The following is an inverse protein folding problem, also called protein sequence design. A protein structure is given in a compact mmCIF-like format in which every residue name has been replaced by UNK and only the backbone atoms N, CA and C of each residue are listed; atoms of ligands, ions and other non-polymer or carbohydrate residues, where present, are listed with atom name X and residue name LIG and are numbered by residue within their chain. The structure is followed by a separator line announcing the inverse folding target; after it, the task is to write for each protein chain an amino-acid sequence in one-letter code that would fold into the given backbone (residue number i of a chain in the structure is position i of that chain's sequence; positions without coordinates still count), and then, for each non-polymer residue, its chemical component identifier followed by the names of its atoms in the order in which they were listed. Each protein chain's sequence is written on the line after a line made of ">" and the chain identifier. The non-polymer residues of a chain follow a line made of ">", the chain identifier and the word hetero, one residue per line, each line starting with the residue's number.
data_IF_820554191992
#
_entry.id   IF_820554191992
#
_cell.length_a   1.000
_cell.length_b   1.000
_cell.length_c   1.000
_cell.angle_alpha   90.00
_cell.angle_beta   90.00
_cell.angle_gamma   90.00
#
_symmetry.space_group_name_H-M   'P 1'
#
loop_
_entity.id
_entity.type
_entity.pdbx_description
1 polymer ?
#
# COMPACT_ATOMS: atom_id res chain seq x y z
N UNK A 1 18.69 -3.61 7.72
CA UNK A 1 19.44 -4.23 6.58
C UNK A 1 19.96 -5.78 7.41
N UNK A 2 21.78 -5.64 8.30
CA UNK A 2 21.45 -6.77 8.51
C UNK A 2 20.53 -7.68 8.95
N UNK A 3 20.02 -7.32 9.97
CA UNK A 3 18.82 -8.41 10.92
C UNK A 3 18.19 -8.92 9.17
N UNK A 4 17.78 -8.30 8.46
CA UNK A 4 16.80 -8.58 6.80
C UNK A 4 17.76 -9.68 6.41
N UNK A 5 19.20 -8.89 6.00
CA UNK A 5 19.66 -10.32 5.05
C UNK A 5 20.06 -11.58 5.86
N UNK A 6 20.21 -11.46 7.56
CA UNK A 6 20.33 -12.51 8.65
C UNK A 6 19.05 -13.56 8.42
N UNK A 7 17.82 -12.83 8.22
CA UNK A 7 16.58 -13.83 8.56
C UNK A 7 16.38 -14.41 6.89
N UNK A 8 16.96 -13.69 5.51
CA UNK A 8 16.97 -14.16 4.26
C UNK A 8 17.83 -15.32 4.35
N UNK A 9 19.09 -15.10 5.01
CA UNK A 9 19.85 -16.57 4.66
C UNK A 9 18.96 -17.74 6.47
N UNK A 10 19.11 -17.61 6.61
CA UNK A 10 18.21 -18.27 7.93
C UNK A 10 16.75 -19.13 7.35
N UNK A 11 16.33 -18.36 6.02
CA UNK A 11 15.34 -18.55 6.13
C UNK A 11 15.55 -19.96 4.94
N UNK A 12 16.50 -19.30 3.94
CA UNK A 12 17.06 -20.13 3.23
C UNK A 12 17.51 -21.49 3.66
N UNK A 13 18.73 -21.53 4.67
CA UNK A 13 19.15 -22.68 4.85
C UNK A 13 18.13 -23.57 5.58
N UNK A 14 16.80 -23.36 6.61
CA UNK A 14 15.93 -23.75 6.90
C UNK A 14 15.39 -24.77 5.84
N UNK A 15 14.96 -24.13 4.96
CA UNK A 15 14.41 -24.67 3.34
C UNK A 15 15.10 -25.60 2.53
N UNK A 16 16.62 -25.68 2.59
CA UNK A 16 17.07 -26.14 2.16
C UNK A 16 17.53 -27.64 2.93
N UNK A 17 17.23 -27.59 4.20
CA UNK A 17 17.34 -28.12 5.17
C UNK A 17 15.99 -29.64 4.93
N UNK A 18 15.14 -29.01 4.44
CA UNK A 18 14.08 -29.17 4.21
C UNK A 18 13.67 -30.08 2.69
N UNK A 19 14.96 -30.05 1.92
CA UNK A 19 14.93 -30.75 0.31
C UNK A 19 14.70 -29.56 -0.39
N UNK A 20 14.41 -28.24 -0.72
CA UNK A 20 14.09 -27.08 -1.31
C UNK A 20 15.70 -26.79 -1.96
N UNK A 21 15.46 -26.48 -3.17
CA UNK A 21 16.84 -25.76 -4.14
C UNK A 21 16.23 -24.50 -3.87
N UNK A 22 17.70 -23.58 -3.28
CA UNK A 22 17.09 -22.38 -2.57
C UNK A 22 18.38 -21.60 -3.03
N UNK A 23 18.19 -20.16 -4.02
CA UNK A 23 18.97 -19.12 -4.33
C UNK A 23 18.87 -17.89 -3.56
N UNK A 24 19.68 -17.06 -3.03
CA UNK A 24 19.46 -15.80 -2.76
C UNK A 24 19.88 -14.87 -3.65
N UNK A 25 19.69 -13.60 -3.46
CA UNK A 25 19.67 -12.64 -5.20
C UNK A 25 20.06 -11.31 -4.26
N UNK A 26 21.58 -11.02 -4.16
CA UNK A 26 21.53 -9.67 -3.81
C UNK A 26 21.43 -8.26 -4.43
N UNK A 27 21.04 -7.22 -3.76
CA UNK A 27 21.03 -5.73 -4.86
C UNK A 27 22.27 -5.70 -4.54
N UNK A 28 22.94 -4.63 -4.88
CA UNK A 28 24.04 -3.63 -4.78
C UNK A 28 24.35 -2.93 -3.30
N UNK A 29 22.83 -2.02 -3.30
CA UNK A 29 22.72 -1.55 -1.99
C UNK A 29 22.30 -1.80 -1.03
N UNK A 30 21.65 -2.97 -0.79
CA UNK A 30 20.66 -3.49 0.37
C UNK A 30 21.04 -4.89 0.59
N UNK A 31 21.80 -5.64 -0.34
CA UNK A 31 22.43 -7.11 0.28
C UNK A 31 21.33 -7.85 -0.36
N UNK A 32 21.00 -8.92 0.65
CA UNK A 32 20.20 -9.91 -0.09
C UNK A 32 18.49 -10.05 0.20
N UNK A 33 18.00 -9.50 -1.04
CA UNK A 33 16.72 -9.20 -1.15
C UNK A 33 15.40 -9.94 -1.33
N UNK A 34 16.12 -10.83 -2.44
CA UNK A 34 15.20 -12.29 -2.42
C UNK A 34 15.37 -13.51 -2.45
N UNK A 35 14.74 -14.27 -2.40
CA UNK A 35 15.18 -16.06 -1.92
C UNK A 35 14.20 -16.52 -3.13
N UNK A 36 14.60 -17.47 -4.11
CA UNK A 36 13.75 -17.92 -4.94
C UNK A 36 13.78 -19.43 -4.30
N UNK A 37 13.08 -20.11 -4.27
CA UNK A 37 12.81 -21.59 -3.76
C UNK A 37 12.19 -22.58 -4.48
N UNK A 38 12.62 -23.44 -5.01
CA UNK A 38 12.19 -24.67 -5.81
C UNK A 38 12.53 -26.23 -5.48
N UNK A 39 11.42 -26.40 -5.97
CA UNK A 39 10.89 -27.87 -5.71
C UNK A 39 10.36 -28.83 -7.01
N UNK A 40 10.99 -29.47 -7.83
CA UNK A 40 10.30 -29.71 -9.04
C UNK A 40 10.52 -29.25 -10.51
N UNK A 41 9.01 -28.71 -10.66
CA UNK A 41 9.24 -27.45 -11.63
C UNK A 41 8.03 -26.27 -10.48
N UNK A 42 8.40 -26.55 -9.63
CA UNK A 42 6.66 -25.05 -8.80
C UNK A 42 8.88 -24.65 -8.05
N UNK A 43 8.21 -23.21 -8.86
CA UNK A 43 9.64 -22.06 -7.90
C UNK A 43 8.60 -20.93 -7.25
N UNK A 44 8.88 -20.33 -6.38
CA UNK A 44 8.23 -19.63 -5.74
C UNK A 44 9.40 -18.78 -5.59
N UNK A 45 8.91 -16.90 -5.25
CA UNK A 45 10.01 -16.16 -5.16
C UNK A 45 9.47 -15.22 -3.79
N UNK A 46 9.90 -15.04 -2.93
CA UNK A 46 10.58 -14.48 -1.67
C UNK A 46 10.73 -12.89 -1.64
N UNK A 47 10.03 -12.41 -1.55
CA UNK A 47 10.71 -10.84 -1.41
C UNK A 47 10.44 -10.12 -0.20
N UNK A 48 11.61 -8.97 -0.15
CA UNK A 48 11.45 -8.34 1.06
C UNK A 48 11.16 -7.28 0.87
N UNK A 49 10.06 -6.08 1.63
CA UNK A 49 9.95 -4.94 1.47
C UNK A 49 10.04 -4.33 2.62
N UNK A 50 11.47 -3.41 2.22
CA UNK A 50 11.77 -2.08 3.10
C UNK A 50 11.73 -1.44 3.42
N UNK A 51 10.18 -0.63 3.18
CA UNK A 51 8.84 0.40 3.54
C UNK A 51 8.23 -0.40 4.20
N UNK A 52 8.71 -0.39 5.63
CA UNK A 52 7.69 -0.75 6.35
C UNK A 52 6.81 0.53 7.15
N UNK A 53 5.31 0.86 7.07
CA UNK A 53 4.83 1.97 6.74
C UNK A 53 4.29 2.05 8.50
N UNK A 54 3.79 1.08 8.82
CA UNK A 54 3.22 1.15 10.76
C UNK A 54 1.61 0.68 9.92
N UNK A 55 1.17 0.43 11.04
CA UNK A 55 -0.25 -0.07 10.75
C UNK A 55 -1.30 0.77 11.77
N UNK A 56 -2.34 1.59 11.46
CA UNK A 56 -2.91 2.50 12.09
C UNK A 56 -3.75 1.80 13.32
N UNK A 57 -4.12 0.72 12.70
CA UNK A 57 -5.15 -0.15 14.06
C UNK A 57 -4.02 -1.73 14.31
N UNK A 58 -4.51 -2.22 15.82
CA UNK A 58 -3.86 -3.19 16.02
C UNK A 58 -3.80 -4.73 15.06
N UNK A 59 -2.82 -4.87 15.22
CA UNK A 59 -2.38 -6.53 14.51
C UNK A 59 -3.26 -7.37 15.24
N UNK A 60 -4.16 -8.43 14.48
CA UNK A 60 -4.66 -9.49 15.33
C UNK A 60 -3.93 -10.66 15.03
N UNK A 61 -4.42 -12.38 15.52
CA UNK A 61 -4.20 -13.00 15.36
C UNK A 61 -5.53 -13.37 14.57
N UNK A 62 -5.02 -14.37 13.13
CA UNK A 62 -6.48 -14.94 12.76
C UNK A 62 -5.99 -15.98 12.09
N UNK A 63 -7.38 -17.26 12.00
CA UNK A 63 -7.01 -18.09 11.26
C UNK A 63 -7.38 -17.94 10.03
N UNK A 64 -6.72 -19.05 9.48
CA UNK A 64 -7.16 -19.33 7.98
C UNK A 64 -8.48 -19.36 7.95
N UNK A 65 -8.66 -18.66 6.67
CA UNK A 65 -10.15 -19.06 6.08
C UNK A 65 -10.76 -20.80 5.56
N UNK A 66 -11.96 -20.68 5.57
CA UNK A 66 -12.33 -22.03 5.52
C UNK A 66 -11.57 -22.72 4.04
N UNK A 67 -11.64 -21.66 3.05
CA UNK A 67 -11.18 -22.09 1.34
C UNK A 67 -9.52 -22.26 1.69
N UNK A 68 -9.30 -21.62 2.58
CA UNK A 68 -7.00 -21.42 2.56
C UNK A 68 -7.16 -22.67 3.28
N UNK A 69 -8.02 -22.92 4.04
CA UNK A 69 -7.68 -24.12 4.85
C UNK A 69 -7.65 -25.39 4.15
N UNK A 70 -8.57 -25.67 3.25
CA UNK A 70 -8.87 -27.03 2.19
C UNK A 70 -7.91 -26.74 1.12
N UNK A 71 -7.79 -25.54 0.89
CA UNK A 71 -6.60 -25.36 -0.19
C UNK A 71 -5.17 -25.70 0.27
N UNK A 72 -4.58 -25.16 1.33
CA UNK A 72 -3.04 -25.38 1.65
C UNK A 72 -3.36 -26.72 2.81
N UNK A 73 -4.22 -27.67 2.98
CA UNK A 73 -4.59 -28.76 4.27
C UNK A 73 -3.56 -28.43 5.01
N UNK A 74 -3.95 -26.99 5.76
CA UNK A 74 -3.44 -26.63 6.83
C UNK A 74 -4.44 -26.26 7.63
N UNK A 75 -4.22 -25.99 8.92
CA UNK A 75 -4.73 -25.06 9.78
C UNK A 75 -3.66 -24.24 10.84
N UNK A 76 -3.93 -22.68 10.50
CA UNK A 76 -3.04 -22.05 11.33
C UNK A 76 -3.39 -20.77 11.20
N UNK A 77 -2.73 -20.00 13.04
CA UNK A 77 -3.10 -18.76 12.74
C UNK A 77 -1.76 -17.61 12.40
N UNK A 78 -2.29 -16.42 12.04
CA UNK A 78 -1.10 -15.68 11.57
C UNK A 78 -1.47 -14.44 11.82
N UNK A 79 -0.97 -13.51 12.29
CA UNK A 79 -0.87 -12.35 12.82
C UNK A 79 -1.27 -11.46 11.07
N UNK A 80 -2.36 -10.98 11.11
CA UNK A 80 -3.05 -10.04 9.94
C UNK A 80 -3.35 -8.72 10.34
N UNK A 81 -2.91 -7.98 9.02
CA UNK A 81 -3.38 -6.41 9.36
C UNK A 81 -4.66 -6.16 10.00
N UNK A 82 -5.40 -5.48 10.11
CA UNK A 82 -6.79 -5.03 9.95
C UNK A 82 -7.39 -4.46 8.66
N UNK A 83 -8.62 -4.96 8.62
CA UNK A 83 -9.44 -4.82 7.19
C UNK A 83 -9.15 -3.26 6.60
N UNK A 84 -9.15 -2.53 7.77
CA UNK A 84 -8.52 -0.75 7.34
C UNK A 84 -7.32 -0.63 6.67
N UNK A 85 -6.27 -1.03 7.33
CA UNK A 85 -5.13 -0.78 7.21
C UNK A 85 -4.60 -1.68 5.85
N UNK A 86 -5.52 -2.66 5.48
CA UNK A 86 -5.42 -3.50 4.57
C UNK A 86 -5.70 -2.85 3.20
N UNK A 87 -6.66 -2.40 3.22
CA UNK A 87 -7.67 -1.27 2.20
C UNK A 87 -6.89 -0.09 1.95
N UNK A 88 -6.76 0.73 3.12
CA UNK A 88 -6.35 2.12 3.07
C UNK A 88 -4.61 1.86 2.26
N UNK A 89 -3.65 0.57 2.26
CA UNK A 89 -2.82 0.83 2.05
C UNK A 89 -3.09 0.48 0.06
N UNK A 90 -4.13 -0.70 0.01
CA UNK A 90 -4.45 -0.92 -1.60
C UNK A 90 -5.44 -0.19 -2.00
N UNK A 91 -6.00 1.41 -1.88
CA UNK A 91 -6.63 2.08 -2.52
C UNK A 91 -5.35 3.25 -2.69
N UNK A 92 -4.52 3.73 -1.69
CA UNK A 92 -3.25 4.17 -2.25
C UNK A 92 -2.25 3.82 -3.45
N UNK A 93 -2.10 2.42 -3.24
CA UNK A 93 -1.94 1.81 -4.35
C UNK A 93 -2.63 1.74 -5.65
N UNK A 94 -3.54 1.59 -6.02
CA UNK A 94 -5.04 2.16 -6.52
C UNK A 94 -4.85 3.33 -7.44
N UNK A 95 -4.63 4.28 -6.40
CA UNK A 95 -4.52 5.63 -6.74
C UNK A 95 -2.79 6.13 -7.76
N UNK A 96 -2.22 5.56 -7.00
CA UNK A 96 -1.44 5.87 -7.70
C UNK A 96 -0.50 5.69 -8.87
N UNK A 97 -0.67 3.80 -8.57
CA UNK A 97 -0.44 3.04 -10.14
C UNK A 97 -1.83 2.80 -11.11
N UNK A 98 -2.55 2.82 -10.27
CA UNK A 98 -4.02 2.49 -11.81
C UNK A 98 -3.78 1.09 -11.89
N UNK A 99 -3.38 -0.05 -11.77
CA UNK A 99 -2.80 -1.67 -12.08
C UNK A 99 -3.87 -2.00 -12.38
N UNK A 100 -4.29 -2.80 -12.90
CA UNK A 100 -5.78 -3.64 -13.03
C UNK A 100 -6.04 -4.82 -12.16
N UNK A 101 -4.91 -4.91 -11.60
CA UNK A 101 -4.85 -5.47 -10.26
C UNK A 101 -5.33 -4.74 -8.99
N UNK A 102 -5.00 -3.75 -8.67
CA UNK A 102 -5.23 -3.08 -7.47
C UNK A 102 -6.59 -1.98 -8.15
N UNK A 103 -7.11 -2.00 -8.88
CA UNK A 103 -8.29 -2.01 -9.22
C UNK A 103 -9.56 -3.04 -9.46
N UNK A 104 -8.81 -4.38 -9.39
CA UNK A 104 -9.83 -5.74 -8.84
C UNK A 104 -9.88 -5.54 -7.76
N UNK A 105 -8.95 -5.39 -6.56
CA UNK A 105 -8.70 -5.27 -4.95
C UNK A 105 -10.19 -4.14 -4.66
N UNK A 106 -10.17 -2.97 -5.60
CA UNK A 106 -11.26 -1.93 -5.27
C UNK A 106 -12.72 -2.61 -5.76
N UNK A 107 -12.34 -3.11 -6.97
CA UNK A 107 -13.93 -3.50 -7.15
C UNK A 107 -14.58 -4.58 -6.12
N UNK A 108 -13.42 -5.59 -5.25
CA UNK A 108 -14.04 -6.65 -4.77
C UNK A 108 -14.50 -5.46 -3.12
N UNK A 109 -13.95 -4.51 -2.75
CA UNK A 109 -14.40 -3.62 -2.13
C UNK A 109 -15.42 -2.95 -2.04
N UNK A 110 -16.08 -2.56 -3.12
CA UNK A 110 -17.18 -1.97 -3.41
C UNK A 110 -18.41 -2.82 -3.41
N UNK A 111 -17.70 -4.03 -3.73
CA UNK A 111 -19.16 -5.09 -3.62
C UNK A 111 -19.31 -5.88 -2.20
N UNK A 112 -18.19 -5.55 -1.46
CA UNK A 112 -18.54 -6.31 -0.43
C UNK A 112 -19.18 -5.06 0.97
N UNK A 113 -17.73 -4.23 1.24
CA UNK A 113 -17.55 -3.55 2.15
C UNK A 113 -18.21 -1.92 1.93
N UNK A 114 -17.61 -1.48 1.20
CA UNK A 114 -17.19 0.07 0.55
C UNK A 114 -16.45 0.43 1.32
N UNK A 115 -16.21 1.98 0.84
CA UNK A 115 -15.28 2.64 1.16
C UNK A 115 -16.13 3.25 2.67
N UNK A 116 -15.99 2.73 4.08
CA UNK A 116 -16.36 2.86 5.18
C UNK A 116 -15.22 4.36 5.82
N UNK A 117 -15.79 5.02 6.58
CA UNK A 117 -15.02 6.42 7.17
C UNK A 117 -13.78 5.58 7.60
N UNK A 118 -13.59 4.24 8.53
CA UNK A 118 -12.51 3.72 8.94
C UNK A 118 -11.47 3.51 7.77
N UNK A 119 -11.70 2.30 6.80
CA UNK A 119 -11.21 2.02 5.80
C UNK A 119 -10.81 3.52 4.96
N UNK A 120 -11.07 5.03 5.13
CA UNK A 120 -10.86 6.19 4.63
C UNK A 120 -9.87 7.22 5.14
N UNK A 121 -9.95 6.63 6.41
CA UNK A 121 -8.95 7.58 7.34
C UNK A 121 -7.86 6.50 7.52
N UNK A 122 -7.91 5.37 7.49
CA UNK A 122 -6.55 4.45 7.36
C UNK A 122 -5.87 5.18 6.00
N UNK A 123 -6.56 5.04 4.79
CA UNK A 123 -6.29 6.17 3.48
C UNK A 123 -5.39 6.85 3.59
N UNK A 124 -5.92 7.97 4.23
CA UNK A 124 -5.38 9.18 4.91
C UNK A 124 -4.05 8.95 5.30
N UNK A 125 -4.11 8.28 6.61
CA UNK A 125 -2.45 8.14 6.81
C UNK A 125 -1.69 7.19 5.79
N UNK A 126 -2.04 6.18 5.50
CA UNK A 126 -1.02 6.16 3.93
C UNK A 126 -0.87 6.63 2.95
N UNK A 127 -1.69 7.88 2.60
CA UNK A 127 -1.49 8.63 1.70
C UNK A 127 -0.62 9.60 2.22
N UNK A 128 -0.60 9.93 3.43
CA UNK A 128 0.78 11.01 3.95
C UNK A 128 1.97 9.80 3.96
N UNK A 129 1.72 8.69 4.52
CA UNK A 129 3.12 8.16 4.33
C UNK A 129 3.90 7.78 2.60
N UNK A 130 3.24 7.83 1.77
CA UNK A 130 3.56 7.63 0.10
C UNK A 130 4.56 8.92 0.00
N UNK A 131 5.45 8.10 -1.04
CA UNK A 131 7.09 8.60 -1.14
C UNK A 131 6.42 10.08 -2.22
N UNK A 132 5.42 10.29 -3.35
CA UNK A 132 5.29 10.75 -4.20
C UNK A 132 4.23 12.14 -3.26
N UNK A 133 4.51 13.44 -3.97
CA UNK A 133 3.85 14.47 -3.30
C UNK A 133 1.95 14.04 -2.93
N UNK A 134 1.12 14.16 -1.49
CA UNK A 134 0.09 13.65 -1.92
C UNK A 134 -1.04 14.23 -2.97
N UNK A 135 -0.62 15.86 -3.25
CA UNK A 135 -2.01 16.19 -4.71
C UNK A 135 -1.46 15.22 -5.78
N UNK A 136 -0.95 14.75 -5.91
CA UNK A 136 -0.75 13.89 -7.33
C UNK A 136 -1.13 12.78 -7.13
N UNK A 137 -1.36 11.97 -5.91
CA UNK A 137 -1.93 10.38 -5.79
C UNK A 137 -3.06 10.44 -5.42
N UNK A 138 -3.96 11.78 -4.58
CA UNK A 138 -5.12 11.74 -4.39
C UNK A 138 -5.93 12.73 -5.29
N UNK A 139 -5.10 13.34 -6.42
CA UNK A 139 -5.79 13.97 -8.05
C UNK A 139 -4.75 13.06 -8.64
N UNK A 140 -4.99 12.13 -9.26
CA UNK A 140 -4.28 11.47 -10.30
C UNK A 140 -4.47 11.69 -12.05
N UNK A 141 -3.69 11.52 -12.81
CA UNK A 141 -3.78 11.62 -13.79
C UNK A 141 -4.25 10.88 -14.89
N UNK A 142 -5.42 10.09 -14.93
CA UNK A 142 -5.72 9.30 -15.55
C UNK A 142 -5.28 8.48 -16.63
N UNK A 143 -4.57 7.23 -16.42
CA UNK A 143 -3.94 6.27 -17.53
C UNK A 143 -4.38 5.59 -18.44
N UNK A 144 -4.42 5.33 -19.57
CA UNK A 144 -4.69 4.35 -20.60
C UNK A 144 -3.80 2.70 -19.97
N UNK A 145 -4.59 1.44 -19.29
CA UNK A 145 -4.32 0.60 -18.97
C UNK A 145 -4.44 -0.84 -19.75
N UNK A 146 -5.03 -0.31 -20.90
CA UNK A 146 -5.51 -1.29 -21.81
C UNK A 146 -4.19 -2.26 -22.12
N UNK A 147 -3.11 -2.16 -22.12
CA UNK A 147 -1.70 -2.86 -22.14
C UNK A 147 -1.75 -3.85 -21.44
N UNK A 148 -1.77 -3.15 -19.89
CA UNK A 148 -1.20 -3.57 -18.76
C UNK A 148 -2.58 -5.07 -18.60
N UNK A 149 -3.99 -4.21 -18.54
CA UNK A 149 -4.97 -5.07 -18.47
C UNK A 149 -5.04 -6.37 -19.75
N UNK A 150 -4.27 -6.47 -20.71
CA UNK A 150 -4.24 -7.72 -21.61
C UNK A 150 -2.82 -8.82 -21.28
N UNK A 151 -1.90 -7.96 -20.82
CA UNK A 151 -0.86 -8.82 -20.80
C UNK A 151 -0.25 -9.52 -19.10
N UNK A 152 -1.46 -8.05 -18.21
CA UNK A 152 -0.85 -9.10 -16.48
C UNK A 152 -2.23 -9.36 -15.83
N UNK A 153 -3.40 -8.87 -16.19
CA UNK A 153 -4.10 -9.26 -15.61
C UNK A 153 -5.38 -9.87 -16.49
N UNK A 154 -5.89 -10.08 -17.44
CA UNK A 154 -7.02 -10.81 -18.24
C UNK A 154 -7.04 -12.33 -18.07
N UNK A 155 -7.14 -13.00 -17.44
CA UNK A 155 -7.40 -14.78 -17.58
C UNK A 155 -7.01 -14.86 -16.13
N UNK A 156 -6.63 -13.78 -15.46
CA UNK A 156 -6.34 -13.76 -13.80
C UNK A 156 -7.33 -14.46 -12.55
N UNK A 157 -8.68 -13.84 -13.22
CA UNK A 157 -10.10 -14.06 -12.19
C UNK A 157 -10.35 -15.59 -12.89
N UNK A 158 -11.30 -16.17 -11.55
CA UNK A 158 -12.33 -17.09 -12.18
C UNK A 158 -13.46 -16.98 -12.93
N UNK A 159 -14.26 -15.67 -12.72
CA UNK A 159 -15.21 -14.80 -13.60
C UNK A 159 -14.63 -14.05 -13.91
N UNK A 160 -14.44 -13.93 -15.76
CA UNK A 160 -14.22 -12.88 -16.43
C UNK A 160 -14.39 -11.31 -15.62
N UNK A 161 -13.46 -10.28 -16.04
CA UNK A 161 -13.61 -9.29 -15.54
C UNK A 161 -13.35 -8.19 -16.92
N UNK A 162 -14.17 -7.32 -16.88
CA UNK A 162 -13.57 -6.69 -18.33
C UNK A 162 -12.73 -5.50 -18.09
N UNK A 163 -12.48 -4.88 -18.97
CA UNK A 163 -11.83 -3.80 -19.04
C UNK A 163 -12.20 -2.58 -18.61
N UNK A 164 -13.40 -2.60 -19.15
CA UNK A 164 -14.85 -1.66 -18.87
C UNK A 164 -15.07 -1.39 -17.50
N UNK A 165 -14.90 -2.23 -16.92
CA UNK A 165 -15.68 -2.64 -14.93
C UNK A 165 -13.85 -2.01 -14.59
N UNK A 166 -13.46 -2.59 -14.76
CA UNK A 166 -12.13 -1.60 -13.81
C UNK A 166 -11.72 -0.10 -14.04
N UNK A 167 -12.59 0.58 -15.28
CA UNK A 167 -12.03 1.77 -15.42
C UNK A 167 -13.15 2.34 -14.96
N UNK A 168 -14.22 1.89 -14.81
CA UNK A 168 -15.65 2.37 -14.17
C UNK A 168 -15.10 2.20 -12.52
N UNK A 169 -14.42 1.67 -12.29
CA UNK A 169 -14.33 1.22 -10.92
C UNK A 169 -13.32 2.60 -10.40
N UNK A 170 -12.36 2.37 -11.28
CA UNK A 170 -11.36 3.43 -10.97
C UNK A 170 -11.61 5.24 -10.93
N UNK A 171 -13.14 5.22 -11.94
CA UNK A 171 -13.43 6.75 -11.66
C UNK A 171 -13.84 6.85 -10.79
N UNK A 172 -14.72 5.80 -10.01
CA UNK A 172 -15.99 5.68 -9.25
C UNK A 172 -14.75 5.70 -7.72
N UNK A 173 -13.95 5.48 -7.44
CA UNK A 173 -12.62 5.38 -6.59
C UNK A 173 -12.41 6.93 -6.35
N UNK A 174 -11.66 7.46 -7.41
CA UNK A 174 -11.19 8.51 -7.89
C UNK A 174 -12.38 9.54 -7.14
N UNK A 175 -13.12 9.93 -7.65
CA UNK A 175 -14.48 10.69 -6.96
C UNK A 175 -14.56 10.42 -5.83
N UNK A 176 -14.82 9.16 -4.99
CA UNK A 176 -15.35 8.52 -3.80
C UNK A 176 -14.34 9.14 -3.02
N UNK A 177 -13.45 9.00 -3.08
CA UNK A 177 -11.74 9.14 -2.29
C UNK A 177 -11.99 10.78 -2.42
N UNK A 178 -11.84 11.69 -3.16
CA UNK A 178 -11.70 12.87 -3.29
C UNK A 178 -13.07 14.08 -2.35
N UNK A 179 -14.51 13.26 -2.98
CA UNK A 179 -15.44 14.22 -2.31
C UNK A 179 -15.76 13.71 -0.75
N UNK A 180 -15.20 12.54 -0.49
CA UNK A 180 -15.54 11.57 0.99
C UNK A 180 -14.42 11.70 1.84
N UNK A 181 -13.55 12.91 1.96
CA UNK A 181 -12.63 13.24 2.52
C UNK A 181 -13.41 14.56 3.43
N UNK A 182 -13.52 13.95 5.15
CA UNK A 182 -14.14 15.21 5.70
C UNK A 182 -13.22 16.55 5.98
N UNK A 183 -13.84 17.40 6.84
CA UNK A 183 -13.17 18.67 7.05
C UNK A 183 -11.45 18.56 7.60
N UNK A 184 -11.85 17.09 8.73
CA UNK A 184 -10.55 16.72 9.89
C UNK A 184 -9.91 15.77 8.71
N UNK A 185 -9.93 15.38 8.10
CA UNK A 185 -9.67 14.60 7.31
C UNK A 185 -8.04 16.05 6.14
N UNK A 186 -9.13 16.89 5.67
CA UNK A 186 -8.52 17.68 4.63
C UNK A 186 -7.58 18.75 5.19
N UNK A 187 -8.19 19.21 6.46
CA UNK A 187 -6.84 19.96 7.48
C UNK A 187 -6.16 18.97 8.01
N UNK A 188 -5.97 17.62 8.18
CA UNK A 188 -4.64 16.90 8.53
C UNK A 188 -3.95 17.12 7.36
N UNK A 189 -4.37 16.62 6.37
CA UNK A 189 -3.61 16.78 4.58
C UNK A 189 -2.54 17.76 4.42
N UNK A 190 -3.40 19.07 4.79
CA UNK A 190 -3.23 20.08 4.88
C UNK A 190 -2.15 20.53 6.16
N UNK A 191 -1.92 20.43 7.07
CA UNK A 191 -1.24 20.35 7.74
C UNK A 191 0.63 19.50 7.74
N UNK A 192 -0.16 18.47 7.23
CA UNK A 192 0.74 17.59 7.45
C UNK A 192 1.79 18.11 5.99
N UNK A 193 0.88 18.48 5.06
CA UNK A 193 2.22 18.81 3.52
C UNK A 193 3.11 20.18 3.66
N UNK A 194 2.83 20.72 4.88
CA UNK A 194 3.23 22.29 5.66
C UNK A 194 4.60 21.80 6.37
N UNK A 195 4.85 19.84 6.55
CA UNK A 195 5.17 19.86 7.57
C UNK A 195 5.52 20.57 9.14
N UNK A 196 3.88 20.35 9.76
CA UNK A 196 3.67 20.94 10.55
C UNK A 196 1.77 20.30 11.20
N UNK A 197 1.93 19.18 11.21
CA UNK A 197 0.96 18.31 11.11
C UNK A 197 -0.18 18.17 12.61
N UNK A 198 -1.30 18.99 12.64
CA UNK A 198 -2.47 19.08 13.73
C UNK A 198 -2.31 17.25 13.66
N UNK A 199 -1.80 16.46 14.94
CA UNK A 199 -1.96 15.20 15.26
C UNK A 199 -3.56 14.97 15.52
N UNK A 200 -4.14 16.03 16.67
CA UNK A 200 -5.73 15.76 17.20
C UNK A 200 -6.75 15.43 15.85
N UNK A 201 -6.41 16.05 14.94
CA UNK A 201 -7.73 15.70 13.50
C UNK A 201 -8.47 14.50 13.15
N UNK A 202 -7.19 13.67 12.86
CA UNK A 202 -7.20 11.98 12.94
C UNK A 202 -7.59 11.20 14.41
N UNK A 203 -7.51 11.49 15.14
CA UNK A 203 -7.90 10.91 16.46
C UNK A 203 -6.97 9.67 17.04
N UNK A 204 -5.95 9.37 15.91
CA UNK A 204 -4.72 8.27 16.28
C UNK A 204 -3.66 8.58 16.90
N UNK A 205 -3.67 8.06 18.28
CA UNK A 205 -2.75 8.57 19.28
C UNK A 205 -1.19 8.12 19.10
N UNK A 206 -0.70 6.79 18.28
CA UNK A 206 0.34 6.69 17.65
C UNK A 206 0.91 6.98 16.29
N UNK A 207 -0.41 8.25 15.91
CA UNK A 207 0.21 8.17 14.75
C UNK A 207 1.34 9.43 13.88
N UNK A 208 1.73 9.82 15.10
CA UNK A 208 3.14 10.69 15.04
C UNK A 208 4.23 9.84 15.28
N UNK A 209 3.99 8.05 15.41
CA UNK A 209 4.95 7.05 15.76
C UNK A 209 5.52 6.09 14.82
N UNK A 210 4.00 6.10 13.80
CA UNK A 210 4.35 5.22 12.19
C UNK A 210 5.70 5.50 11.85
N UNK A 211 6.57 5.08 11.68
CA UNK A 211 7.65 4.87 10.48
C UNK A 211 7.58 5.89 9.88
N UNK A 212 6.27 5.26 8.79
CA UNK A 212 5.84 5.96 7.54
C UNK A 212 5.66 7.29 7.74
N UNK A 213 5.37 8.09 8.59
CA UNK A 213 4.98 9.16 9.17
C UNK A 213 6.34 9.45 9.44
N UNK A 214 7.00 9.42 9.88
CA UNK A 214 8.39 9.73 10.43
C UNK A 214 9.32 9.72 8.92
N UNK A 215 9.16 9.18 8.60
CA UNK A 215 10.47 8.82 7.54
C UNK A 215 9.38 9.79 6.28
N UNK A 216 8.23 10.52 6.11
CA UNK A 216 7.95 11.61 4.94
C UNK A 216 8.60 12.10 5.68
N UNK A 217 7.93 13.04 6.80
CA UNK A 217 8.26 14.19 7.79
C UNK A 217 9.77 14.48 7.48
N UNK A 218 10.40 13.33 7.92
CA UNK A 218 11.59 13.53 7.37
C UNK A 218 11.85 14.89 5.85
N UNK A 219 11.76 13.81 5.11
CA UNK A 219 11.63 13.80 3.85
C UNK A 219 10.83 15.48 2.94
N UNK A 220 10.18 15.79 4.04
CA UNK A 220 9.36 17.03 3.80
C UNK A 220 9.95 18.07 4.46
N UNK A 221 10.89 18.14 5.68
CA UNK A 221 11.80 18.68 5.83
C UNK A 221 13.06 19.07 5.44
N UNK A 222 13.62 18.01 4.79
CA UNK A 222 14.51 18.03 3.85
C UNK A 222 14.15 18.39 2.79
N UNK A 223 13.19 18.53 2.40
CA UNK A 223 13.21 18.90 0.70
C UNK A 223 12.43 20.79 0.93
N UNK A 224 12.03 21.56 2.13
CA UNK A 224 12.07 22.67 2.59
C UNK A 224 13.17 23.55 3.08
N UNK A 225 13.97 22.49 3.21
CA UNK A 225 15.31 23.16 3.14
C UNK A 225 16.25 23.81 1.92
N UNK A 226 16.23 22.32 0.98
CA UNK A 226 17.30 22.25 -0.28
C UNK A 226 16.19 22.80 -1.14
N UNK A 227 14.72 22.85 -0.79
CA UNK A 227 14.39 23.36 -2.54
C UNK A 227 12.83 24.06 -1.68
N UNK A 228 12.88 25.19 -1.18
CA UNK A 228 12.14 25.79 -0.86
C UNK A 228 10.66 25.94 -1.37
N UNK A 229 10.99 26.55 -3.21
CA UNK A 229 9.83 26.96 -3.32
C UNK A 229 8.88 25.52 -3.95
N UNK A 230 9.72 24.53 -4.47
CA UNK A 230 9.59 23.27 -4.62
C UNK A 230 8.61 22.67 -3.34
N UNK A 231 8.93 23.06 -2.43
CA UNK A 231 8.13 22.63 -0.97
C UNK A 231 6.42 23.21 -1.22
N UNK A 232 6.32 24.68 -1.08
CA UNK A 232 6.26 25.31 -1.01
C UNK A 232 4.42 25.23 -2.26
N UNK A 233 5.25 25.18 -3.79
CA UNK A 233 4.47 24.88 -4.72
C UNK A 233 3.33 23.02 -5.15
N UNK A 234 4.29 22.57 -3.78
CA UNK A 234 3.48 20.72 -3.80
C UNK A 234 2.34 21.01 -2.61
N UNK A 235 3.18 21.85 -1.52
CA UNK A 235 1.72 21.94 -0.65
C UNK A 235 0.90 23.12 -0.89
N UNK A 236 0.98 23.93 -1.31
CA UNK A 236 -0.09 25.03 -2.44
C UNK A 236 -1.01 24.32 -3.70
N UNK A 237 -0.59 23.36 -4.36
CA UNK A 237 -1.04 22.34 -4.88
C UNK A 237 -2.17 21.62 -4.32
N UNK A 238 -1.83 20.88 -2.89
CA UNK A 238 -2.76 20.47 -2.33
C UNK A 238 -4.09 21.32 -2.11
N UNK A 239 -3.81 22.21 -1.40
CA UNK A 239 -4.58 23.34 -0.73
C UNK A 239 -5.90 23.67 -1.89
N UNK A 240 -5.44 24.38 -3.12
CA UNK A 240 -6.23 24.74 -4.58
C UNK A 240 -7.14 23.37 -4.78
N UNK A 241 -6.82 22.57 -4.54
CA UNK A 241 -7.26 21.28 -4.82
C UNK A 241 -8.18 20.40 -4.14
N UNK A 242 -8.00 20.97 -2.94
CA UNK A 242 -9.41 20.35 -1.65
C UNK A 242 -9.87 21.90 -1.54
N UNK A 243 -9.80 22.80 -1.98
CA UNK A 243 -10.62 24.23 -1.88
C UNK A 243 -12.26 23.72 -3.07
N UNK A 244 -11.07 23.44 -4.24
CA UNK A 244 -12.52 23.14 -5.42
C UNK A 244 -13.56 22.23 -5.02
#
# INVERSE_FOLDING_TARGET
>A
MARINEAIRNSAARLTARGFLTHTIASADAGETKLLVRRGNVELKVEVNFVMRGTVHPIRNASLSPRAREVLLADLELPVVSLEDMYGGKLVAAMDRQHPRDLFDCLQLFAYEGITPAIRRAFVVYLACHNRPVHEVLFPSVRDISQEYERTFKGMTAEPVELSELTAVRERLIRELQRGLDADERKFLISFVHNQPDWDLLRITHLAELPGIRWKLHNLGQLAKLSPKKFLTQAQALERLLES
#
